data_IF_904477768817
#
_entry.id   IF_904477768817
#
_cell.length_a   1.000
_cell.length_b   1.000
_cell.length_c   1.000
_cell.angle_alpha   90.00
_cell.angle_beta   90.00
_cell.angle_gamma   90.00
#
_symmetry.space_group_name_H-M   'P 1'
#
loop_
_entity.id
_entity.type
_entity.pdbx_description
1 polymer ?
#
# COMPACT_ATOMS: atom_id res chain seq x y z
N UNK A 1 53.53 6.42 1.51
CA UNK A 1 51.95 5.16 0.90
C UNK A 1 51.54 5.13 1.65
N UNK A 2 50.19 6.07 1.98
CA UNK A 2 49.05 5.60 2.76
C UNK A 2 48.32 6.80 2.94
N UNK A 3 47.69 7.74 1.97
CA UNK A 3 46.53 8.85 1.88
C UNK A 3 45.55 8.36 1.15
N UNK A 4 44.74 7.30 0.85
CA UNK A 4 43.92 7.37 -0.44
C UNK A 4 42.44 7.10 -0.26
N UNK A 5 42.11 6.73 1.13
CA UNK A 5 40.98 5.48 1.21
C UNK A 5 39.49 6.23 1.99
N UNK A 6 40.12 7.80 2.29
CA UNK A 6 38.87 8.37 3.28
C UNK A 6 38.18 9.27 2.07
N UNK A 7 38.25 9.74 1.57
CA UNK A 7 37.24 10.72 0.60
C UNK A 7 35.90 10.56 -0.35
N UNK A 8 35.79 9.03 -0.34
CA UNK A 8 34.42 8.33 -0.98
C UNK A 8 33.14 8.36 0.06
N UNK A 9 33.80 8.41 1.67
CA UNK A 9 32.37 8.76 2.56
C UNK A 9 32.04 9.88 2.70
N UNK A 10 32.17 10.98 2.68
CA UNK A 10 31.77 12.36 2.93
C UNK A 10 30.92 12.42 1.59
N UNK A 11 31.08 12.36 0.16
CA UNK A 11 30.34 11.95 -1.29
C UNK A 11 29.34 11.68 -0.81
N UNK A 12 29.38 10.33 -0.29
CA UNK A 12 28.22 9.46 0.00
C UNK A 12 27.07 10.15 1.14
N UNK A 13 27.45 10.92 1.82
CA UNK A 13 26.87 11.36 2.78
C UNK A 13 25.53 12.49 2.17
N UNK A 14 26.76 13.72 1.48
CA UNK A 14 25.83 14.81 0.66
C UNK A 14 25.01 14.18 0.09
N UNK A 15 24.66 13.10 -0.58
CA UNK A 15 23.49 12.76 -1.42
C UNK A 15 22.30 12.31 -0.65
N UNK A 16 22.56 12.06 1.14
CA UNK A 16 21.12 12.07 1.63
C UNK A 16 20.78 12.88 2.56
N UNK A 17 21.28 14.12 2.56
CA UNK A 17 20.76 15.09 3.19
C UNK A 17 20.52 16.35 2.35
N UNK A 18 19.58 16.73 3.30
CA UNK A 18 19.15 18.08 2.47
C UNK A 18 19.76 19.23 2.67
N UNK A 19 18.85 20.42 2.47
CA UNK A 19 20.41 21.66 2.20
C UNK A 19 20.13 22.36 3.77
N UNK A 20 19.23 21.74 4.60
CA UNK A 20 19.41 21.56 6.62
C UNK A 20 19.80 20.32 7.14
N UNK A 21 20.45 20.01 6.34
CA UNK A 21 21.52 18.74 6.68
C UNK A 21 20.55 17.33 7.53
N UNK A 22 19.46 17.54 7.15
CA UNK A 22 18.29 16.36 7.59
C UNK A 22 18.46 15.29 6.50
N UNK A 23 18.17 14.02 6.82
CA UNK A 23 17.90 12.70 6.26
C UNK A 23 17.08 13.08 5.23
N UNK A 24 17.21 13.14 3.75
CA UNK A 24 16.21 13.12 2.95
C UNK A 24 15.33 12.11 2.43
N UNK A 25 14.20 12.67 2.68
CA UNK A 25 13.13 11.40 2.65
C UNK A 25 13.31 10.79 1.15
N UNK A 26 13.42 9.54 0.78
CA UNK A 26 13.35 9.51 -0.32
C UNK A 26 12.79 7.89 -0.72
N UNK A 27 11.99 7.45 -1.30
CA UNK A 27 11.80 5.82 -2.00
C UNK A 27 13.21 5.25 -2.94
N UNK A 28 14.10 6.44 -3.70
CA UNK A 28 14.63 6.15 -4.49
C UNK A 28 15.45 4.54 -4.86
N UNK A 29 15.59 3.55 -5.87
CA UNK A 29 16.15 2.43 -5.57
C UNK A 29 15.46 1.54 -4.86
N UNK A 30 14.35 1.87 -3.91
CA UNK A 30 13.57 0.51 -3.27
C UNK A 30 12.81 -0.25 -4.37
N UNK A 31 13.17 -1.56 -3.92
CA UNK A 31 12.07 -2.52 -4.82
C UNK A 31 10.98 -2.75 -3.83
N UNK A 32 9.63 -2.68 -4.24
CA UNK A 32 8.53 -2.82 -4.20
C UNK A 32 7.49 -3.45 -4.75
N UNK A 33 7.01 -4.09 -4.07
CA UNK A 33 5.58 -5.39 -5.05
C UNK A 33 4.54 -4.74 -4.62
N UNK A 34 3.43 -4.63 -5.08
CA UNK A 34 2.10 -3.79 -4.94
C UNK A 34 1.51 -4.64 -5.17
N UNK A 35 0.62 -5.24 -4.64
CA UNK A 35 -1.09 -5.79 -5.21
C UNK A 35 -2.65 -5.21 -4.92
N UNK A 36 -2.67 -5.09 -6.56
CA UNK A 36 -4.15 -4.26 -6.85
C UNK A 36 -3.37 -3.29 -7.12
N UNK A 37 -2.11 -3.14 -7.87
CA UNK A 37 -1.40 -1.57 -8.25
C UNK A 37 -2.03 -1.03 -9.93
N UNK A 38 -2.85 -1.97 -10.10
CA UNK A 38 -3.19 -1.11 -11.90
C UNK A 38 -4.06 -0.20 -11.72
N UNK A 39 -4.97 0.39 -10.72
CA UNK A 39 -5.32 1.33 -10.90
C UNK A 39 -5.55 2.29 -8.91
N UNK A 40 -6.27 3.15 -9.37
CA UNK A 40 -6.96 3.81 -7.38
C UNK A 40 -5.09 3.84 -6.77
N UNK A 41 -6.10 3.62 -5.35
CA UNK A 41 -5.10 3.71 -4.54
C UNK A 41 -3.39 3.02 -4.60
N UNK A 42 -3.73 2.02 -4.89
CA UNK A 42 -2.24 1.36 -5.53
C UNK A 42 -1.57 1.90 -6.77
N UNK A 43 -2.03 2.34 -7.40
CA UNK A 43 -1.44 3.09 -8.61
C UNK A 43 -0.88 4.17 -8.48
N UNK A 44 -1.74 5.10 -7.82
CA UNK A 44 -1.40 6.31 -6.77
C UNK A 44 -0.25 6.20 -6.03
N UNK A 45 0.18 5.37 -5.27
CA UNK A 45 1.50 4.82 -3.88
C UNK A 45 2.77 4.76 -5.24
N UNK A 46 1.78 3.60 -6.21
CA UNK A 46 3.25 3.40 -7.25
C UNK A 46 3.87 4.34 -7.60
N UNK A 47 2.96 5.57 -8.59
CA UNK A 47 3.26 6.60 -8.74
C UNK A 47 4.02 7.93 -8.42
N UNK A 48 3.44 7.53 -6.49
CA UNK A 48 4.17 8.72 -5.97
C UNK A 48 6.08 7.74 -5.56
N UNK A 49 6.09 6.64 -5.45
CA UNK A 49 7.29 5.84 -4.92
C UNK A 49 8.30 6.51 -6.64
N UNK A 50 7.69 6.10 -7.80
CA UNK A 50 8.10 6.31 -9.07
C UNK A 50 8.62 7.40 -8.83
N UNK A 51 8.14 8.64 -8.83
CA UNK A 51 8.40 10.13 -8.96
C UNK A 51 10.31 10.50 -8.03
N UNK A 52 10.29 9.51 -6.99
CA UNK A 52 11.94 8.81 -6.76
C UNK A 52 12.80 8.15 -7.21
N UNK A 53 12.28 7.19 -8.16
CA UNK A 53 13.11 6.17 -9.07
C UNK A 53 12.68 5.10 -8.21
N UNK A 54 12.13 4.97 -7.94
CA UNK A 54 11.71 3.13 -7.62
C UNK A 54 12.03 2.40 -8.68
N UNK A 55 12.04 0.97 -7.84
CA UNK A 55 11.72 -0.10 -9.22
C UNK A 55 10.38 -1.09 -8.22
N UNK A 56 9.53 -1.16 -9.14
CA UNK A 56 7.93 -1.38 -8.43
C UNK A 56 7.30 -2.44 -9.51
N UNK A 57 7.20 -3.80 -8.77
CA UNK A 57 5.86 -4.91 -9.42
C UNK A 57 4.82 -4.37 -9.15
N UNK A 58 3.86 -4.46 -10.67
CA UNK A 58 2.83 -4.41 -9.83
C UNK A 58 1.79 -5.82 -10.29
N UNK A 59 1.34 -6.63 -9.15
CA UNK A 59 0.35 -7.44 -9.31
C UNK A 59 -0.88 -7.16 -9.35
N UNK A 60 -1.54 -8.02 -10.65
CA UNK A 60 -3.05 -7.70 -10.42
C UNK A 60 -3.75 -8.79 -11.81
N UNK A 61 -4.73 -9.00 -11.59
CA UNK A 61 -5.41 -9.68 -12.67
C UNK A 61 -5.89 -9.42 -14.24
N UNK A 62 -5.98 -7.88 -13.95
CA UNK A 62 -6.63 -6.94 -15.16
C UNK A 62 -5.26 -6.80 -16.46
N UNK A 63 -5.37 -7.40 -17.45
CA UNK A 63 -4.35 -7.61 -18.71
C UNK A 63 -4.91 -6.65 -19.63
N UNK A 64 -6.30 -7.32 -19.72
CA UNK A 64 -7.29 -5.96 -20.90
C UNK A 64 -7.80 -4.85 -20.31
N UNK A 65 -8.44 -4.35 -21.48
CA UNK A 65 -9.02 -2.91 -21.25
C UNK A 65 -10.44 -3.84 -20.45
N UNK A 66 -11.54 -3.33 -19.61
CA UNK A 66 -12.58 -2.78 -19.33
C UNK A 66 -13.19 -1.56 -19.48
N UNK A 67 -14.75 -2.18 -20.04
CA UNK A 67 -15.46 -0.91 -20.60
C UNK A 67 -15.69 -0.01 -18.85
N UNK A 68 -15.74 -0.47 -17.52
CA UNK A 68 -15.92 0.51 -16.65
C UNK A 68 -15.38 0.13 -15.58
N UNK A 69 -13.89 -0.13 -16.07
CA UNK A 69 -12.99 -0.11 -14.89
C UNK A 69 -11.46 0.01 -15.59
N UNK A 70 -11.15 1.59 -15.59
CA UNK A 70 -9.36 1.64 -16.55
C UNK A 70 -8.66 1.03 -16.02
N UNK A 71 -7.73 1.67 -16.87
CA UNK A 71 -6.17 0.51 -16.19
C UNK A 71 -6.19 -0.88 -16.25
N UNK A 72 -4.88 -1.15 -16.86
CA UNK A 72 -4.71 -2.44 -16.47
C UNK A 72 -3.04 -2.62 -15.86
N UNK A 73 -2.50 -3.71 -16.04
CA UNK A 73 -1.21 -4.30 -15.36
C UNK A 73 -0.08 -3.10 -16.28
N UNK A 74 -0.34 -3.20 -17.85
CA UNK A 74 0.65 -2.82 -18.74
C UNK A 74 0.41 -0.99 -18.73
N UNK A 75 -0.90 -0.82 -18.78
CA UNK A 75 -1.12 0.55 -18.99
C UNK A 75 -0.40 1.31 -17.56
N UNK A 76 -0.99 0.53 -15.86
CA UNK A 76 -0.23 1.36 -14.97
C UNK A 76 1.64 1.08 -15.24
N UNK A 77 2.17 0.35 -15.73
CA UNK A 77 3.74 -0.27 -16.11
C UNK A 77 4.21 1.01 -17.02
N UNK A 78 3.51 1.59 -17.40
CA UNK A 78 4.18 2.95 -18.58
C UNK A 78 3.84 3.91 -17.86
N UNK A 79 2.64 4.26 -17.28
CA UNK A 79 2.43 5.26 -16.15
C UNK A 79 3.83 5.55 -14.51
N UNK A 80 4.11 4.68 -14.49
CA UNK A 80 5.16 4.62 -13.15
C UNK A 80 6.62 4.65 -14.22
N UNK A 81 6.98 4.42 -15.57
CA UNK A 81 7.90 4.56 -16.19
C UNK A 81 8.03 5.71 -16.23
N UNK A 82 7.08 6.44 -17.22
CA UNK A 82 7.01 7.64 -17.68
C UNK A 82 7.03 9.10 -16.12
N UNK A 83 6.94 8.28 -15.21
CA UNK A 83 6.76 8.84 -13.66
C UNK A 83 8.46 8.85 -13.16
N UNK A 84 9.40 8.16 -13.46
CA UNK A 84 10.64 8.00 -13.39
C UNK A 84 11.15 6.62 -12.65
N UNK A 85 10.32 5.68 -12.48
CA UNK A 85 10.31 4.44 -11.77
C UNK A 85 10.54 3.60 -12.76
N UNK A 86 11.16 2.20 -12.01
CA UNK A 86 11.62 1.17 -13.19
C UNK A 86 10.09 -0.01 -12.54
N UNK A 87 9.33 -0.23 -13.97
CA UNK A 87 7.84 -0.70 -13.76
C UNK A 87 8.14 -2.67 -13.81
N UNK A 88 7.52 -3.45 -13.44
CA UNK A 88 7.23 -4.57 -13.97
C UNK A 88 5.80 -5.36 -13.70
N UNK A 89 5.36 -5.47 -14.73
CA UNK A 89 3.64 -5.71 -14.58
C UNK A 89 3.68 -7.25 -14.37
N UNK A 90 3.02 -7.38 -13.19
CA UNK A 90 2.79 -9.40 -13.41
C UNK A 90 1.57 -9.60 -12.80
N UNK A 91 0.98 -10.39 -14.33
CA UNK A 91 -0.72 -10.92 -13.76
C UNK A 91 -0.38 -12.02 -12.86
N UNK A 92 -1.17 -11.28 -11.79
CA UNK A 92 -1.46 -12.47 -10.28
C UNK A 92 -3.28 -12.16 -10.35
N UNK A 93 -3.44 -13.46 -9.73
CA UNK A 93 -4.92 -14.19 -8.86
C UNK A 93 -4.10 -14.18 -7.83
N UNK A 94 -4.68 -13.29 -6.36
CA UNK A 94 -3.95 -13.15 -5.30
C UNK A 94 -5.13 -14.78 -4.35
N UNK A 95 -6.17 -15.70 -5.20
CA UNK A 95 -7.09 -16.52 -4.83
C UNK A 95 -5.77 -17.90 -5.31
N UNK A 96 -4.76 -17.82 -6.27
CA UNK A 96 -4.02 -18.58 -6.68
C UNK A 96 -2.65 -18.53 -5.83
N UNK A 97 -2.40 -19.34 -4.97
CA UNK A 97 -1.18 -19.52 -4.06
C UNK A 97 0.12 -19.91 -4.78
N UNK A 98 0.28 -20.36 -5.78
CA UNK A 98 1.18 -20.29 -6.84
C UNK A 98 1.50 -19.56 -7.77
N UNK A 99 0.52 -18.71 -8.20
CA UNK A 99 0.91 -17.40 -9.14
C UNK A 99 1.10 -16.21 -7.92
N UNK A 100 0.53 -16.04 -6.36
CA UNK A 100 1.52 -15.39 -5.57
C UNK A 100 3.08 -15.35 -5.51
N UNK A 101 3.03 -17.21 -5.23
CA UNK A 101 4.61 -17.10 -5.11
C UNK A 101 5.69 -16.85 -6.09
N UNK A 102 5.10 -17.00 -7.35
CA UNK A 102 5.80 -16.81 -8.56
C UNK A 102 5.74 -15.37 -9.02
N UNK A 103 4.85 -14.91 -8.54
CA UNK A 103 5.02 -13.47 -8.39
C UNK A 103 5.64 -12.85 -7.81
N UNK A 104 5.84 -13.30 -6.82
CA UNK A 104 6.85 -11.92 -5.78
C UNK A 104 8.50 -13.10 -5.90
N UNK A 105 8.60 -14.17 -6.60
CA UNK A 105 9.38 -14.47 -6.71
C UNK A 105 10.64 -14.05 -8.14
N UNK A 106 9.62 -13.58 -9.03
CA UNK A 106 9.85 -13.16 -10.50
C UNK A 106 10.13 -11.87 -9.84
N UNK A 107 9.37 -10.88 -8.87
CA UNK A 107 9.68 -9.52 -8.94
C UNK A 107 11.01 -9.12 -8.05
N UNK A 108 11.04 -10.33 -7.06
CA UNK A 108 12.64 -10.17 -5.96
C UNK A 108 13.55 -10.70 -7.20
N UNK A 109 13.59 -11.47 -8.05
CA UNK A 109 14.60 -11.73 -9.02
C UNK A 109 15.07 -11.16 -10.01
N UNK A 110 14.15 -10.03 -11.06
CA UNK A 110 14.03 -8.79 -11.23
C UNK A 110 14.51 -7.96 -11.16
N UNK A 111 14.49 -7.60 -9.76
CA UNK A 111 15.14 -6.52 -9.03
C UNK A 111 16.30 -7.12 -8.16
N UNK A 112 16.53 -7.86 -7.79
CA UNK A 112 17.58 -8.51 -7.13
C UNK A 112 17.12 -8.68 -5.41
N UNK A 113 16.03 -8.55 -5.35
CA UNK A 113 15.18 -8.34 -3.83
C UNK A 113 14.12 -7.94 -3.70
N UNK A 114 13.63 -7.32 -2.33
CA UNK A 114 12.40 -6.78 -2.18
C UNK A 114 12.97 -5.91 -0.82
N UNK A 115 12.32 -4.98 -0.82
CA UNK A 115 12.37 -4.02 0.14
C UNK A 115 10.83 -3.54 0.65
N UNK A 116 10.09 -3.69 0.03
CA UNK A 116 8.66 -3.04 0.39
C UNK A 116 7.72 -3.99 -0.27
N UNK A 117 6.78 -4.73 0.76
CA UNK A 117 5.18 -4.74 0.34
C UNK A 117 4.01 -4.00 -0.14
N UNK A 118 3.17 -4.11 -0.36
CA UNK A 118 1.97 -3.10 -0.15
C UNK A 118 0.98 -4.29 -0.66
N UNK A 119 0.29 -4.32 0.29
CA UNK A 119 -0.94 -5.60 0.37
C UNK A 119 -2.56 -4.09 -0.13
N UNK A 120 -2.44 -3.87 -1.20
CA UNK A 120 -3.49 -3.02 -1.63
C UNK A 120 -4.98 -4.35 -2.16
N UNK A 121 -4.69 -4.61 -2.83
CA UNK A 121 -5.73 -5.79 -3.37
C UNK A 121 -6.65 -5.90 -2.37
N UNK A 122 -8.07 -5.89 -2.69
CA UNK A 122 -9.41 -5.77 -1.79
C UNK A 122 -10.48 -6.06 -2.76
N UNK A 123 -11.28 -6.92 -2.59
CA UNK A 123 -12.45 -7.44 -2.96
C UNK A 123 -13.63 -6.92 -2.00
N UNK A 124 -14.59 -6.28 -2.43
CA UNK A 124 -15.48 -5.54 -1.89
C UNK A 124 -17.20 -6.23 -1.89
N UNK A 125 -18.30 -6.41 -1.15
CA UNK A 125 -19.56 -6.91 -1.15
C UNK A 125 -20.07 -6.20 0.21
N UNK A 126 -21.06 -5.40 0.19
CA UNK A 126 -21.29 -4.29 1.34
C UNK A 126 -23.10 -5.01 1.22
N UNK A 127 -23.16 -5.93 1.64
CA UNK A 127 -24.76 -6.76 1.70
C UNK A 127 -24.60 -7.10 3.18
N UNK A 128 -26.27 -7.33 3.53
CA UNK A 128 -25.99 -8.15 5.13
C UNK A 128 -25.56 -9.70 5.02
N UNK A 129 -26.31 -9.76 6.35
CA UNK A 129 -25.75 -11.54 6.19
C UNK A 129 -27.15 -12.00 5.46
N UNK A 130 -28.27 -11.64 5.29
CA UNK A 130 -29.25 -12.92 4.36
C UNK A 130 -28.90 -12.61 3.19
N UNK A 131 -28.21 -11.60 2.86
CA UNK A 131 -28.24 -11.44 1.61
C UNK A 131 -26.68 -11.61 0.70
N UNK A 132 -25.67 -12.14 1.38
CA UNK A 132 -24.36 -12.29 1.19
C UNK A 132 -24.38 -13.58 0.07
N UNK A 133 -24.25 -13.74 -1.08
CA UNK A 133 -24.05 -15.08 -1.88
C UNK A 133 -22.34 -15.66 -1.04
N UNK A 134 -22.44 -16.86 -0.79
CA UNK A 134 -21.81 -17.60 -0.73
C UNK A 134 -20.26 -17.36 -1.95
N UNK A 135 -20.07 -17.19 -2.40
CA UNK A 135 -19.12 -16.81 -3.81
C UNK A 135 -18.70 -15.62 -3.53
N UNK A 136 -19.01 -14.49 -3.36
CA UNK A 136 -18.66 -13.42 -2.30
C UNK A 136 -18.13 -13.17 -1.25
N UNK A 137 -18.98 -13.91 -0.34
CA UNK A 137 -18.04 -14.34 1.04
C UNK A 137 -16.46 -14.85 0.53
N UNK A 138 -16.45 -15.70 0.32
CA UNK A 138 -15.11 -16.86 -0.18
C UNK A 138 -14.21 -15.86 -1.02
N UNK A 139 -14.80 -14.93 -2.27
CA UNK A 139 -13.93 -13.52 -3.14
C UNK A 139 -13.35 -13.31 -1.99
N UNK A 140 -13.96 -12.37 -1.06
CA UNK A 140 -13.53 -11.42 -0.22
C UNK A 140 -12.62 -12.19 0.99
N UNK A 141 -12.66 -13.19 1.24
CA UNK A 141 -11.64 -14.05 2.40
C UNK A 141 -10.13 -14.18 1.32
N UNK A 142 -11.13 -15.01 0.08
CA UNK A 142 -9.70 -15.22 -0.55
C UNK A 142 -8.86 -14.41 -0.70
N UNK A 143 -9.08 -13.07 -1.43
CA UNK A 143 -8.38 -12.25 -1.77
C UNK A 143 -8.26 -11.18 -0.58
N UNK A 144 -8.67 -10.75 0.19
CA UNK A 144 -8.27 -9.98 1.25
C UNK A 144 -7.57 -10.78 2.59
N UNK A 145 -8.32 -11.87 3.02
CA UNK A 145 -7.45 -12.25 4.24
C UNK A 145 -6.40 -13.25 3.49
N UNK A 146 -6.61 -14.17 2.87
CA UNK A 146 -5.99 -15.38 2.48
C UNK A 146 -4.70 -14.72 1.46
N UNK A 147 -5.21 -13.68 0.52
CA UNK A 147 -4.10 -13.16 -0.51
C UNK A 147 -3.04 -12.26 0.25
N UNK A 148 -3.95 -11.71 1.13
CA UNK A 148 -2.37 -10.79 2.40
C UNK A 148 -1.55 -11.44 3.30
N UNK A 149 -2.17 -12.35 3.60
CA UNK A 149 -1.24 -13.50 4.84
C UNK A 149 -0.66 -14.51 3.34
N UNK A 150 -0.87 -14.79 2.25
CA UNK A 150 0.17 -15.80 1.46
C UNK A 150 1.22 -14.50 0.67
N UNK A 151 0.84 -13.53 0.30
CA UNK A 151 1.62 -12.56 -0.31
C UNK A 151 2.90 -12.19 0.62
N UNK A 152 2.50 -11.84 1.74
CA UNK A 152 3.28 -11.35 2.96
C UNK A 152 3.99 -12.48 3.50
N UNK A 153 3.61 -13.90 3.30
CA UNK A 153 4.30 -15.16 3.83
C UNK A 153 5.71 -15.16 2.68
N UNK A 154 4.91 -15.21 1.72
CA UNK A 154 5.82 -14.91 0.39
C UNK A 154 7.29 -13.96 -0.09
N UNK A 155 6.86 -12.90 0.56
CA UNK A 155 7.72 -12.15 0.56
C UNK A 155 8.88 -11.86 1.83
N UNK A 156 8.72 -12.54 3.24
CA UNK A 156 9.01 -11.80 4.53
C UNK A 156 10.64 -12.83 3.87
N UNK A 157 10.56 -13.84 3.48
CA UNK A 157 12.21 -14.09 3.19
C UNK A 157 13.22 -13.12 2.48
N UNK A 158 12.57 -12.52 1.52
CA UNK A 158 13.54 -11.47 1.09
C UNK A 158 13.52 -9.81 1.63
N UNK A 159 12.30 -9.66 2.35
CA UNK A 159 12.14 -8.47 3.34
C UNK A 159 13.41 -9.05 4.52
N UNK A 160 13.22 -10.02 4.94
CA UNK A 160 14.18 -10.37 6.43
C UNK A 160 16.07 -9.70 5.43
N UNK A 161 16.24 -10.56 4.46
CA UNK A 161 17.33 -10.17 3.88
C UNK A 161 17.51 -9.09 3.62
N UNK A 162 16.49 -7.86 3.19
CA UNK A 162 16.69 -6.56 2.87
C UNK A 162 16.98 -5.69 4.17
N UNK A 163 16.58 -6.06 5.43
CA UNK A 163 16.66 -5.55 6.79
C UNK A 163 18.39 -5.99 7.42
N UNK A 164 18.62 -7.35 7.29
CA UNK A 164 19.76 -7.69 7.47
C UNK A 164 21.41 -6.26 6.46
N UNK A 165 20.83 -6.04 5.33
CA UNK A 165 21.27 -4.93 4.11
C UNK A 165 21.36 -3.77 4.72
N UNK A 166 20.42 -3.40 5.60
CA UNK A 166 20.03 -2.28 6.29
C UNK A 166 19.36 -1.06 5.27
N UNK A 167 18.02 -1.96 4.68
CA UNK A 167 17.61 -1.19 3.47
C UNK A 167 16.19 -0.81 4.03
N UNK A 168 16.06 -0.97 4.92
CA UNK A 168 14.57 -0.20 5.65
C UNK A 168 13.48 -1.07 5.33
N UNK A 169 13.17 -2.22 5.55
CA UNK A 169 12.05 -3.25 4.76
C UNK A 169 10.86 -2.40 5.62
N UNK A 170 9.57 -2.94 4.68
CA UNK A 170 8.21 -2.29 5.22
C UNK A 170 7.52 -3.27 4.32
N UNK A 171 6.32 -3.61 5.32
CA UNK A 171 4.86 -4.11 4.89
C UNK A 171 4.04 -3.07 5.30
N UNK A 172 2.92 -2.83 4.09
CA UNK A 172 2.29 -1.85 4.42
C UNK A 172 0.68 -2.45 4.07
N UNK A 173 -0.33 -2.52 4.87
CA UNK A 173 -1.79 -3.16 4.52
C UNK A 173 -2.34 -2.12 4.53
N UNK A 174 -3.34 -2.08 3.18
CA UNK A 174 -4.50 -1.13 3.28
C UNK A 174 -5.47 -1.62 4.15
N UNK A 175 -5.83 -1.50 5.54
CA UNK A 175 -6.46 -2.14 6.21
C UNK A 175 -7.37 -1.08 7.00
N UNK A 176 -8.25 -1.09 8.08
CA UNK A 176 -8.52 -0.27 9.03
C UNK A 176 -7.60 -0.38 10.37
N UNK A 177 -7.90 0.24 11.31
CA UNK A 177 -8.13 0.17 12.60
C UNK A 177 -8.96 -0.80 12.89
N UNK A 178 -8.95 -2.24 14.38
CA UNK A 178 -9.40 -3.07 14.62
C UNK A 178 -10.55 -2.23 15.64
N UNK A 179 -11.84 -2.13 15.71
CA UNK A 179 -12.90 -2.23 16.46
C UNK A 179 -13.62 -3.26 16.59
N UNK A 180 -13.91 -3.39 18.11
CA UNK A 180 -15.20 -4.73 18.22
C UNK A 180 -16.11 -4.22 18.44
N UNK A 181 -16.68 -2.58 17.96
CA UNK A 181 -18.02 -2.42 17.94
C UNK A 181 -19.29 -2.52 16.84
N UNK A 182 -19.96 -3.15 17.49
CA UNK A 182 -20.81 -3.56 16.82
C UNK A 182 -21.56 -3.19 15.43
N UNK A 183 -21.62 -1.92 15.47
CA UNK A 183 -22.04 -0.86 14.41
C UNK A 183 -21.12 -0.96 13.29
N UNK A 184 -20.15 -1.67 13.16
CA UNK A 184 -19.30 -1.67 12.15
C UNK A 184 -19.15 -3.00 11.55
N UNK A 185 -19.81 -3.92 12.23
CA UNK A 185 -20.28 -4.69 11.86
C UNK A 185 -21.53 -5.05 11.00
N UNK A 186 -22.74 -4.25 11.23
CA UNK A 186 -24.01 -4.88 11.33
C UNK A 186 -24.06 -3.99 9.78
N UNK A 187 -25.19 -5.00 9.37
CA UNK A 187 -25.11 -4.56 7.57
C UNK A 187 -24.49 -5.29 6.91
N UNK A 188 -22.61 -5.01 6.79
CA UNK A 188 -22.14 -6.44 5.92
C UNK A 188 -20.82 -6.93 7.05
N UNK A 189 -21.44 -7.54 7.63
CA UNK A 189 -20.85 -8.35 8.77
C UNK A 189 -19.14 -9.46 7.63
N UNK A 190 -19.77 -10.22 6.47
CA UNK A 190 -18.24 -10.77 6.11
C UNK A 190 -17.13 -9.67 5.05
N UNK A 191 -17.67 -8.53 4.78
CA UNK A 191 -16.83 -7.76 4.50
C UNK A 191 -15.87 -6.45 5.54
N UNK A 192 -16.46 -6.39 6.70
CA UNK A 192 -15.99 -6.39 7.96
C UNK A 192 -14.75 -7.32 8.61
N UNK A 193 -15.30 -8.69 8.67
CA UNK A 193 -14.26 -9.81 8.44
C UNK A 193 -13.28 -10.15 7.77
N UNK A 194 -13.61 -9.91 6.43
CA UNK A 194 -12.53 -9.62 5.35
C UNK A 194 -11.24 -8.50 5.61
N UNK A 195 -12.22 -6.96 6.04
CA UNK A 195 -11.40 -6.09 6.45
C UNK A 195 -9.98 -6.36 7.47
N UNK A 196 -11.06 -6.94 8.95
CA UNK A 196 -9.96 -6.68 10.27
C UNK A 196 -9.39 -7.84 9.84
N UNK A 197 -9.17 -9.38 9.17
CA UNK A 197 -8.64 -9.95 9.09
C UNK A 197 -7.51 -10.16 8.09
N UNK A 198 -7.22 -8.75 7.28
CA UNK A 198 -6.28 -7.77 7.10
C UNK A 198 -4.97 -7.59 7.69
N UNK A 199 -5.86 -6.77 8.38
CA UNK A 199 -5.69 -5.75 9.90
C UNK A 199 -5.07 -6.95 11.02
N UNK A 200 -5.32 -7.79 11.32
CA UNK A 200 -4.93 -9.02 11.99
C UNK A 200 -3.81 -9.46 11.42
N UNK A 201 -2.99 -9.55 10.53
CA UNK A 201 -1.93 -10.07 9.89
C UNK A 201 -1.35 -8.98 10.15
N UNK A 202 -1.13 -7.71 10.08
CA UNK A 202 -0.30 -6.98 10.56
C UNK A 202 -0.30 -6.93 12.20
N UNK A 203 -1.03 -7.22 12.65
CA UNK A 203 -1.25 -6.62 14.44
C UNK A 203 -0.13 -8.17 14.80
N UNK A 204 -0.39 -9.24 14.26
CA UNK A 204 0.31 -10.67 14.26
C UNK A 204 1.64 -10.69 13.59
N UNK A 205 2.16 -10.19 12.75
CA UNK A 205 3.40 -9.94 12.00
C UNK A 205 4.07 -9.23 12.52
N UNK A 206 3.62 -7.49 12.57
CA UNK A 206 4.62 -6.74 13.38
C UNK A 206 5.16 -7.31 14.49
N UNK A 207 4.58 -8.30 15.86
CA UNK A 207 4.92 -8.76 16.68
C UNK A 207 5.97 -9.89 16.19
N UNK A 208 5.87 -10.98 15.20
CA UNK A 208 6.56 -12.01 14.72
C UNK A 208 7.97 -11.52 14.03
N UNK A 209 8.02 -10.72 13.06
CA UNK A 209 8.97 -10.23 12.49
C UNK A 209 9.84 -8.63 12.90
N UNK A 210 9.64 -8.31 14.68
CA UNK A 210 10.11 -7.28 15.18
C UNK A 210 11.79 -8.05 15.40
N UNK A 211 12.06 -8.60 15.27
CA UNK A 211 13.56 -9.01 15.50
C UNK A 211 14.04 -9.08 14.23
N UNK A 212 13.61 -9.38 13.13
CA UNK A 212 13.99 -9.08 11.98
C UNK A 212 14.03 -7.71 11.44
N UNK A 213 13.48 -6.54 12.11
CA UNK A 213 13.28 -5.31 11.78
C UNK A 213 12.64 -5.40 10.31
N UNK A 214 11.70 -6.03 10.30
CA UNK A 214 10.33 -6.04 9.27
C UNK A 214 9.43 -4.95 9.90
N UNK A 215 9.08 -3.72 8.97
CA UNK A 215 8.05 -2.70 9.92
C UNK A 215 6.56 -3.30 8.90
N UNK A 216 5.53 -4.00 9.93
CA UNK A 216 4.26 -4.32 9.39
C UNK A 216 3.30 -3.16 9.78
N UNK A 217 2.73 -2.22 9.06
CA UNK A 217 1.72 -1.27 9.54
C UNK A 217 0.48 -1.37 9.25
N UNK A 218 -0.43 -0.83 8.82
CA UNK A 218 -1.72 -0.78 8.08
C UNK A 218 -1.78 0.82 7.91
N UNK A 219 -2.74 1.39 7.21
CA UNK A 219 -3.22 2.43 6.78
C UNK A 219 -4.59 2.63 5.89
N UNK A 220 -5.64 3.55 6.61
CA UNK A 220 -6.95 3.71 5.91
C UNK A 220 -6.96 5.21 6.13
N UNK A 221 -8.19 5.62 4.80
CA UNK A 221 -8.07 6.67 4.71
C UNK A 221 -9.29 6.98 5.69
N UNK A 222 -9.62 8.44 6.38
CA UNK A 222 -10.64 9.29 6.91
C UNK A 222 -11.51 9.44 6.12
N UNK A 223 -11.52 9.46 4.87
CA UNK A 223 -12.68 9.83 3.88
C UNK A 223 -13.10 9.23 2.98
N UNK A 224 -13.55 8.69 2.61
CA UNK A 224 -13.73 7.66 1.10
C UNK A 224 -12.99 8.22 -0.44
N UNK A 225 -12.41 7.22 -0.52
CA UNK A 225 -11.65 7.79 -2.11
C UNK A 225 -12.13 7.80 -3.03
N UNK A 226 -12.23 8.63 -3.87
CA UNK A 226 -12.90 8.64 -5.46
C UNK A 226 -11.64 7.10 -5.77
N UNK A 227 -12.64 6.24 -6.34
CA UNK A 227 -11.75 5.10 -6.77
C UNK A 227 -12.67 4.60 -8.05
N UNK A 228 -12.63 4.01 -8.90
CA UNK A 228 -13.58 3.07 -9.66
C UNK A 228 -14.41 2.29 -8.84
N UNK A 229 -13.78 1.33 -8.06
CA UNK A 229 -14.52 0.70 -7.21
C UNK A 229 -15.57 1.37 -6.39
N UNK A 230 -15.14 2.52 -5.38
CA UNK A 230 -16.06 3.61 -4.70
C UNK A 230 -17.55 4.06 -5.69
N UNK A 231 -16.94 4.24 -7.24
CA UNK A 231 -18.01 4.53 -8.01
C UNK A 231 -19.19 3.76 -8.27
N UNK A 232 -18.72 2.55 -8.64
CA UNK A 232 -19.60 1.39 -8.44
C UNK A 232 -20.54 1.41 -7.29
N UNK A 233 -20.19 2.05 -6.01
CA UNK A 233 -21.42 1.65 -5.28
C UNK A 233 -22.62 2.76 -5.28
N UNK A 234 -23.52 2.01 -5.34
CA UNK A 234 -24.91 3.14 -5.73
C UNK A 234 -25.11 4.14 -4.42
N UNK A 235 -25.37 5.12 -5.05
CA UNK A 235 -25.59 6.44 -3.94
C UNK A 235 -24.10 7.27 -3.50
N UNK A 236 -23.08 6.65 -3.54
CA UNK A 236 -22.11 7.48 -3.12
C UNK A 236 -21.87 8.66 -4.30
N UNK A 237 -21.75 9.88 -3.55
CA UNK A 237 -21.31 11.15 -4.66
C UNK A 237 -19.77 11.34 -4.37
N UNK A 238 -19.04 11.14 -5.30
CA UNK A 238 -17.38 11.34 -5.49
C UNK A 238 -17.11 12.78 -5.43
N UNK A 239 -18.07 13.75 -5.72
CA UNK A 239 -17.99 14.96 -5.03
C UNK A 239 -17.54 15.09 -3.73
N UNK A 240 -17.88 14.42 -2.86
CA UNK A 240 -17.26 14.37 -1.63
C UNK A 240 -16.17 13.43 -0.86
N UNK A 241 -15.43 13.13 -1.98
CA UNK A 241 -14.34 12.26 -1.73
C UNK A 241 -13.19 13.35 -1.84
N UNK A 242 -11.99 12.69 -1.36
CA UNK A 242 -10.76 12.63 -1.42
C UNK A 242 -10.16 11.77 -2.67
N UNK A 243 -8.92 12.11 -3.77
CA UNK A 243 -8.35 11.76 -4.11
C UNK A 243 -7.53 10.50 -3.54
N UNK A 244 -7.10 9.67 -4.65
CA UNK A 244 -5.86 8.67 -3.95
C UNK A 244 -4.70 8.97 -3.70
N UNK A 245 -4.33 10.56 -4.14
CA UNK A 245 -3.01 11.33 -3.60
C UNK A 245 -3.00 11.37 -2.01
N UNK A 246 -4.15 11.10 -1.38
CA UNK A 246 -3.40 11.96 -0.09
C UNK A 246 -3.30 10.47 0.14
N UNK A 247 -3.56 9.28 0.36
CA UNK A 247 -3.15 7.80 0.97
C UNK A 247 -1.74 7.69 0.38
N UNK A 248 -1.39 7.78 -1.08
CA UNK A 248 -0.23 8.00 -1.67
C UNK A 248 0.90 8.39 -0.78
N UNK A 249 1.03 9.66 -0.30
CA UNK A 249 1.14 10.45 0.43
C UNK A 249 1.93 10.02 2.00
N UNK A 250 0.40 9.93 2.27
CA UNK A 250 0.38 8.98 3.78
C UNK A 250 1.48 8.04 3.58
N UNK A 251 1.35 6.98 2.77
CA UNK A 251 2.17 5.90 2.26
C UNK A 251 3.78 6.10 2.60
N UNK A 252 3.64 7.33 1.46
CA UNK A 252 5.65 7.81 1.54
C UNK A 252 6.20 8.18 2.58
N UNK A 253 5.19 9.27 3.52
CA UNK A 253 5.67 9.48 4.81
C UNK A 253 5.90 7.56 5.69
N UNK A 254 5.30 7.11 5.99
CA UNK A 254 5.14 5.73 6.91
C UNK A 254 6.51 5.18 6.30
N UNK A 255 6.83 4.81 5.19
CA UNK A 255 7.54 4.14 4.06
C UNK A 255 9.03 4.57 4.32
N UNK A 256 8.90 5.91 4.72
CA UNK A 256 10.51 6.82 4.78
C UNK A 256 11.14 6.40 6.30
N UNK A 257 9.78 5.81 7.27
CA UNK A 257 10.05 5.80 8.54
C UNK A 257 11.19 4.73 9.17
N UNK A 258 11.85 4.57 10.14
CA UNK A 258 12.63 3.70 10.54
C UNK A 258 12.03 2.23 10.95
N UNK A 259 12.30 1.18 9.85
CA UNK A 259 10.92 -0.28 9.78
C UNK A 259 11.35 -0.65 11.49
N UNK A 260 12.89 -0.14 12.43
CA UNK A 260 12.99 -0.98 13.04
C UNK A 260 11.89 -0.06 14.32
N UNK A 261 11.44 0.66 14.50
CA UNK A 261 10.90 1.75 14.88
C UNK A 261 9.52 1.97 14.82
N UNK A 262 9.18 1.32 13.84
CA UNK A 262 7.67 2.11 13.12
C UNK A 262 7.05 1.17 12.58
N UNK A 263 6.52 -0.03 13.40
CA UNK A 263 5.99 -1.11 13.22
C UNK A 263 4.54 -1.54 13.69
N UNK A 264 3.58 -1.98 13.48
CA UNK A 264 2.09 -2.36 14.18
C UNK A 264 1.56 -1.34 14.77
N UNK A 265 1.73 0.09 13.86
CA UNK A 265 0.22 1.21 13.91
C UNK A 265 -0.55 0.63 12.63
N UNK A 266 -1.62 1.11 12.98
CA UNK A 266 -3.21 1.48 12.51
C UNK A 266 -2.85 3.26 11.94
N UNK A 267 -2.63 3.60 11.20
CA UNK A 267 -2.31 4.64 10.46
C UNK A 267 -4.21 4.88 9.73
N UNK A 268 -4.40 6.31 10.06
CA UNK A 268 -4.84 6.94 9.11
C UNK A 268 -4.27 8.34 8.29
N UNK A 269 -4.84 8.61 7.00
CA UNK A 269 -4.18 9.19 6.25
C UNK A 269 -3.89 10.65 6.24
N UNK A 270 -5.08 11.38 6.74
CA UNK A 270 -4.78 12.92 7.49
C UNK A 270 -4.00 13.06 8.49
N UNK A 271 -4.02 12.50 9.66
CA UNK A 271 -3.06 12.15 11.13
C UNK A 271 -1.60 11.68 10.39
N UNK A 272 -1.30 11.26 9.58
CA UNK A 272 -0.03 10.83 9.03
C UNK A 272 0.64 12.29 9.06
N UNK A 273 -0.58 12.82 7.53
CA UNK A 273 0.13 14.14 7.18
C UNK A 273 0.14 14.91 8.15
N UNK A 274 -0.66 15.38 8.92
CA UNK A 274 -0.72 16.09 10.20
C UNK A 274 0.36 15.90 10.49
N UNK A 275 1.09 14.59 10.91
CA UNK A 275 2.69 14.20 12.08
C UNK A 275 3.86 15.22 11.28
N UNK A 276 3.67 15.10 9.84
CA UNK A 276 4.59 15.60 8.63
C UNK A 276 4.51 17.34 8.56
N UNK A 277 3.26 17.58 8.93
CA UNK A 277 3.12 19.30 8.83
C UNK A 277 2.61 19.98 8.04
N UNK A 278 1.14 18.86 7.25
CA UNK A 278 0.80 19.32 6.40
C UNK A 278 -0.71 19.14 6.61
N UNK A 279 -1.14 19.81 6.76
CA UNK A 279 -2.81 20.27 7.76
C UNK A 279 -3.61 20.94 6.58
N UNK A 280 -3.45 21.43 5.34
CA UNK A 280 -4.02 21.94 4.08
C UNK A 280 -4.31 20.63 3.58
N UNK A 281 -5.76 20.19 3.67
CA UNK A 281 -5.57 19.28 2.32
C UNK A 281 -6.70 19.19 1.46
N UNK A 282 -7.02 20.98 1.25
CA UNK A 282 -7.85 20.66 0.20
C UNK A 282 -6.98 20.68 -1.54
N UNK A 283 -5.86 20.43 -1.37
CA UNK A 283 -5.50 19.75 -2.96
C UNK A 283 -6.16 18.38 -2.64
N UNK A 284 -6.32 17.62 -2.20
CA UNK A 284 -6.94 15.95 -2.12
C UNK A 284 -8.22 15.81 -2.22
N UNK A 285 -9.03 16.99 -2.27
CA UNK A 285 -10.46 17.15 -2.84
C UNK A 285 -10.77 16.69 -3.79
N UNK A 286 -11.75 16.00 -3.97
CA UNK A 286 -12.25 16.07 -5.42
C UNK A 286 -12.58 17.26 -6.14
N UNK A 287 -13.95 17.99 -5.12
CA UNK A 287 -14.12 19.41 -5.43
C UNK A 287 -13.23 20.49 -4.59
N UNK A 288 -12.27 20.87 -5.17
CA UNK A 288 -12.18 21.67 -3.98
C UNK A 288 -12.49 22.53 -2.96
N UNK A 289 -12.65 23.20 -1.90
CA UNK A 289 -13.42 23.54 -1.24
C UNK A 289 -14.28 23.02 -0.25
N UNK A 290 -14.37 21.56 -0.91
CA UNK A 290 -15.50 20.87 0.10
C UNK A 290 -15.33 20.35 1.42
N UNK A 291 -16.03 20.46 2.36
CA UNK A 291 -16.27 21.06 3.58
C UNK A 291 -16.65 19.58 4.31
N UNK A 292 -17.99 19.65 3.72
CA UNK A 292 -18.89 18.01 4.32
C UNK A 292 -18.40 16.64 3.74
N UNK A 293 -17.04 16.29 4.09
CA UNK A 293 -16.78 15.18 2.90
C UNK A 293 -17.47 13.59 3.98
N UNK A 294 -17.36 12.85 2.69
CA UNK A 294 -18.08 11.26 2.77
C UNK A 294 -16.85 10.49 4.04
N UNK A 295 -17.21 10.50 4.99
CA UNK A 295 -16.58 9.63 5.76
C UNK A 295 -16.34 8.40 5.48
N UNK A 296 -15.10 7.68 5.22
CA UNK A 296 -14.86 6.22 5.47
C UNK A 296 -15.62 5.47 6.65
N UNK A 297 -15.71 3.88 6.32
CA UNK A 297 -16.14 3.04 7.19
C UNK A 297 -14.77 3.14 8.63
N UNK A 298 -14.98 2.17 9.50
CA UNK A 298 -14.57 1.88 10.81
C UNK A 298 -13.38 3.07 11.69
N UNK A 299 -13.88 3.95 11.25
CA UNK A 299 -13.27 5.39 12.14
C UNK A 299 -14.39 5.79 12.83
N UNK A 300 -14.30 6.05 14.13
CA UNK A 300 -15.55 6.33 15.79
C UNK A 300 -15.17 8.22 15.60
#
# INVERSE_FOLDING_TARGET
HERSHFRGGAERLHEFLDAKGEVRMSLAGKKIFITGGSRGIGLAIALRAAADGAMIAIAAKTTDPHPKLPGTIFSAAEAINEAGGKALAIQCDLRDENQITESVEQAASEFGGLDILINNASAINLTNTESTPAKRFDLMFDVNVRGTFLTSQAAIPHLKKSGKEGRNPHVLTLSPPLSMKAHWFKNHVAYTMAKYGMSMCVLGMSAEFKRDGVAFNALWPRTAIDTAALQMIPGVDTALCRKPEILADAAYYILNRASSECSGNFFIDDEVLASEGITDLDKYAVVPGTKDFLLDFFLD
#
